data_IF_419620125104
#
_entry.id   IF_419620125104
#
_cell.length_a   1.000
_cell.length_b   1.000
_cell.length_c   1.000
_cell.angle_alpha   90.00
_cell.angle_beta   90.00
_cell.angle_gamma   90.00
#
_symmetry.space_group_name_H-M   'P 1'
#
loop_
_entity.id
_entity.type
_entity.pdbx_description
1 polymer ?
#
# COMPACT_ATOMS: atom_id res chain seq x y z
N UNK A 1 57.93 -1.93 56.25
CA UNK A 1 58.67 0.07 55.69
C UNK A 1 58.60 0.01 54.09
N UNK A 2 58.40 1.14 53.36
CA UNK A 2 58.25 1.28 52.52
C UNK A 2 58.43 1.01 51.43
N UNK A 3 57.97 1.35 49.63
CA UNK A 3 57.88 1.95 49.20
C UNK A 3 56.85 1.52 47.86
N UNK A 4 55.42 2.13 47.49
CA UNK A 4 55.34 1.71 46.28
C UNK A 4 54.81 3.24 45.49
N UNK A 5 55.71 4.05 44.25
CA UNK A 5 55.35 4.90 43.44
C UNK A 5 55.13 4.64 41.88
N UNK A 6 54.27 5.16 41.89
CA UNK A 6 54.02 6.02 40.13
C UNK A 6 53.32 5.00 39.28
N UNK A 7 51.99 4.97 38.84
CA UNK A 7 51.51 4.31 37.57
C UNK A 7 50.16 5.23 37.56
N UNK A 8 49.86 6.60 37.03
CA UNK A 8 49.00 7.41 36.90
C UNK A 8 48.23 6.88 35.32
N UNK A 9 47.12 6.84 35.37
CA UNK A 9 46.19 7.22 34.44
C UNK A 9 45.19 7.91 34.31
N UNK A 10 44.43 8.92 34.05
CA UNK A 10 43.94 9.57 33.65
C UNK A 10 42.22 9.14 33.45
N UNK A 11 41.15 10.05 34.16
CA UNK A 11 40.25 10.41 33.39
C UNK A 11 39.38 11.47 34.06
N UNK A 12 39.13 12.60 34.09
CA UNK A 12 37.97 13.57 34.22
C UNK A 12 36.49 12.80 35.19
N UNK A 13 36.23 13.19 36.35
CA UNK A 13 35.25 13.63 36.90
C UNK A 13 34.92 14.89 36.14
N UNK A 14 33.75 15.02 34.97
CA UNK A 14 33.41 16.29 34.77
C UNK A 14 31.80 16.26 35.53
N UNK A 15 31.37 16.99 36.40
CA UNK A 15 30.12 17.04 37.00
C UNK A 15 29.39 17.80 36.38
N UNK A 16 27.75 18.49 36.43
CA UNK A 16 27.17 18.96 36.72
C UNK A 16 26.65 20.00 35.16
N UNK A 17 25.52 20.19 35.35
CA UNK A 17 24.99 21.96 34.42
C UNK A 17 25.10 22.03 32.77
N UNK A 18 23.99 21.44 31.96
CA UNK A 18 23.75 22.11 31.28
C UNK A 18 22.00 22.49 31.65
N UNK A 19 21.86 23.82 32.03
CA UNK A 19 20.43 24.42 31.96
C UNK A 19 19.84 24.60 30.46
N UNK A 20 18.99 24.57 30.61
CA UNK A 20 17.78 24.61 29.50
C UNK A 20 18.00 25.89 28.68
N UNK A 21 18.10 25.22 27.15
CA UNK A 21 16.98 25.96 26.30
C UNK A 21 17.86 25.66 25.13
N UNK A 22 16.66 24.60 24.50
CA UNK A 22 15.58 24.47 23.39
C UNK A 22 14.02 24.08 23.49
N UNK A 23 13.30 24.62 23.32
CA UNK A 23 12.13 24.33 22.82
C UNK A 23 11.96 24.61 21.46
N UNK A 24 11.65 24.04 20.39
CA UNK A 24 11.18 24.46 19.01
C UNK A 24 11.03 22.56 18.51
N UNK A 25 9.74 22.98 18.86
CA UNK A 25 8.90 22.02 18.25
C UNK A 25 8.98 20.63 17.38
N UNK A 26 8.18 19.50 18.21
CA UNK A 26 7.23 18.40 17.97
C UNK A 26 6.12 18.47 18.33
N UNK A 27 4.95 19.00 17.82
CA UNK A 27 3.72 18.46 18.56
C UNK A 27 3.58 17.43 17.27
N UNK A 28 2.66 16.87 18.07
CA UNK A 28 1.76 15.05 17.74
C UNK A 28 2.63 13.53 17.87
N UNK A 29 2.06 13.40 18.81
CA UNK A 29 1.77 11.71 18.80
C UNK A 29 3.03 10.64 19.08
N UNK A 30 2.69 9.95 20.18
CA UNK A 30 3.34 8.89 20.76
C UNK A 30 4.55 8.65 21.44
N UNK A 31 4.09 8.89 22.47
CA UNK A 31 4.99 8.64 23.31
C UNK A 31 4.74 7.22 24.18
N UNK A 32 5.05 6.16 23.38
CA UNK A 32 4.92 4.86 23.68
C UNK A 32 6.81 4.72 24.12
N UNK A 33 7.44 5.03 25.18
CA UNK A 33 8.46 4.92 26.10
C UNK A 33 8.14 3.57 26.82
N UNK A 34 8.16 2.56 26.10
CA UNK A 34 8.14 1.13 26.87
C UNK A 34 9.44 0.93 26.78
N UNK A 35 10.23 1.53 28.24
CA UNK A 35 11.68 1.10 28.46
C UNK A 35 11.08 -0.55 28.63
N UNK A 36 12.15 -1.70 28.10
CA UNK A 36 12.28 -2.81 28.25
C UNK A 36 12.81 -3.53 26.61
N UNK A 37 14.05 -3.60 27.02
CA UNK A 37 15.06 -4.71 26.54
C UNK A 37 14.65 -5.34 25.82
N UNK A 38 15.06 -5.26 24.21
CA UNK A 38 14.99 -6.39 23.27
C UNK A 38 15.85 -5.39 21.99
N UNK A 39 17.24 -6.02 21.60
CA UNK A 39 17.71 -5.75 20.32
C UNK A 39 16.23 -5.82 19.37
N UNK A 40 16.15 -5.40 18.70
CA UNK A 40 15.23 -4.98 17.71
C UNK A 40 16.45 -4.19 16.49
N UNK A 41 17.05 -4.84 15.86
CA UNK A 41 17.72 -4.18 14.72
C UNK A 41 16.43 -3.17 13.90
N UNK A 42 16.85 -1.92 13.84
CA UNK A 42 16.17 -0.75 13.23
C UNK A 42 16.19 -1.14 11.72
N UNK A 43 15.77 -1.61 10.81
CA UNK A 43 15.58 -1.79 9.60
C UNK A 43 15.17 -0.75 9.09
N UNK A 44 15.63 0.47 8.45
CA UNK A 44 14.87 1.76 8.01
C UNK A 44 14.46 1.53 7.36
N UNK A 45 12.95 1.11 7.39
CA UNK A 45 11.82 1.88 6.63
C UNK A 45 11.57 3.12 6.54
N UNK A 46 12.00 3.43 4.91
CA UNK A 46 11.41 4.87 4.82
C UNK A 46 10.05 4.87 5.08
N UNK A 47 9.56 5.61 5.64
CA UNK A 47 8.24 6.07 6.01
C UNK A 47 7.58 6.62 4.96
N UNK A 48 7.47 5.75 3.91
CA UNK A 48 6.72 6.62 2.93
C UNK A 48 5.14 6.56 3.61
N UNK A 49 5.22 8.15 3.35
CA UNK A 49 3.64 8.74 3.81
C UNK A 49 2.34 7.71 3.29
N UNK A 50 2.09 6.68 4.29
CA UNK A 50 0.78 5.46 3.58
C UNK A 50 0.01 6.48 2.95
N UNK A 51 -0.14 6.66 1.85
CA UNK A 51 -1.53 6.74 1.11
C UNK A 51 -2.59 5.82 2.29
N UNK A 52 -3.56 6.49 2.98
CA UNK A 52 -4.65 5.68 3.92
C UNK A 52 -5.52 4.42 2.86
N UNK A 53 -4.93 3.20 3.54
CA UNK A 53 -5.02 2.06 2.78
C UNK A 53 -6.58 2.10 2.75
N UNK A 54 -7.44 2.03 1.71
CA UNK A 54 -8.88 1.96 1.76
C UNK A 54 -9.05 0.54 2.60
N UNK A 55 -10.09 0.56 3.06
CA UNK A 55 -10.69 -0.57 3.83
C UNK A 55 -11.47 -1.68 2.86
N UNK A 56 -11.57 -2.85 3.50
CA UNK A 56 -12.44 -3.75 2.53
C UNK A 56 -13.59 -3.42 1.58
N UNK A 57 -14.70 -2.85 2.78
CA UNK A 57 -15.88 -2.37 2.22
C UNK A 57 -15.44 -1.55 0.67
N UNK A 58 -14.45 -0.75 1.25
CA UNK A 58 -14.27 0.56 0.23
C UNK A 58 -13.93 -0.50 -1.03
N UNK A 59 -12.80 -1.40 -1.20
CA UNK A 59 -12.48 -2.04 -1.82
C UNK A 59 -13.31 -2.99 -2.59
N UNK A 60 -14.21 -3.67 -1.74
CA UNK A 60 -15.80 -4.09 -2.72
C UNK A 60 -16.59 -3.18 -3.29
N UNK A 61 -17.17 -1.42 -3.03
CA UNK A 61 -17.38 -0.93 -3.49
C UNK A 61 -16.54 -0.63 -4.86
N UNK A 62 -15.65 -0.54 -4.89
CA UNK A 62 -14.54 -0.13 -6.25
C UNK A 62 -15.08 -0.92 -7.11
N UNK A 63 -14.73 -2.47 -6.71
CA UNK A 63 -15.21 -3.60 -7.14
C UNK A 63 -16.80 -3.23 -8.44
N UNK A 64 -17.32 -3.15 -7.02
CA UNK A 64 -18.82 -3.00 -7.72
C UNK A 64 -19.20 -1.80 -8.82
N UNK A 65 -18.24 -0.87 -8.49
CA UNK A 65 -18.04 0.55 -9.80
C UNK A 65 -17.51 -0.16 -10.88
N UNK A 66 -16.67 -1.01 -10.94
CA UNK A 66 -15.87 -1.41 -12.08
C UNK A 66 -17.44 -2.04 -12.64
N UNK A 67 -18.02 -3.43 -12.09
CA UNK A 67 -18.74 -4.21 -12.96
C UNK A 67 -19.97 -3.00 -13.12
N UNK A 68 -20.77 -1.88 -12.84
CA UNK A 68 -21.36 -1.11 -13.32
C UNK A 68 -21.13 -0.52 -14.84
N UNK A 69 -19.58 -0.03 -14.69
CA UNK A 69 -19.10 0.34 -15.66
C UNK A 69 -18.91 -0.81 -16.85
N UNK A 70 -18.30 -1.88 -16.37
CA UNK A 70 -18.45 -3.15 -17.53
C UNK A 70 -19.89 -3.54 -18.62
N UNK A 71 -20.90 -2.98 -17.34
CA UNK A 71 -22.19 -3.93 -17.22
C UNK A 71 -22.46 -2.48 -18.81
N UNK A 72 -22.12 -1.13 -18.34
CA UNK A 72 -22.87 -0.24 -19.35
C UNK A 72 -21.91 0.23 -20.81
N UNK A 73 -20.66 -0.26 -20.56
CA UNK A 73 -19.87 -0.34 -21.66
C UNK A 73 -20.33 -1.15 -23.21
N UNK A 74 -20.24 -0.46 -24.41
CA UNK A 74 -20.51 -1.18 -25.31
C UNK A 74 -19.03 -2.05 -25.64
N UNK A 75 -19.17 -3.28 -24.73
CA UNK A 75 -18.26 -4.33 -25.51
C UNK A 75 -19.15 -4.87 -26.10
N UNK A 76 -18.22 -6.17 -26.87
CA UNK A 76 -18.85 -7.31 -27.97
C UNK A 76 -19.41 -8.49 -26.50
N UNK A 77 -20.22 -8.89 -26.58
CA UNK A 77 -20.45 -10.12 -26.21
C UNK A 77 -20.14 -10.42 -25.29
N UNK A 78 -18.80 -11.42 -25.92
CA UNK A 78 -17.97 -12.62 -25.67
C UNK A 78 -17.19 -11.89 -24.67
N UNK A 79 -16.24 -10.75 -25.00
CA UNK A 79 -15.74 -10.18 -24.08
C UNK A 79 -16.04 -9.04 -22.64
N UNK A 80 -17.50 -8.40 -22.97
CA UNK A 80 -17.72 -8.39 -21.63
C UNK A 80 -18.40 -9.35 -20.58
N UNK A 81 -18.70 -10.53 -21.19
CA UNK A 81 -18.97 -11.58 -20.49
C UNK A 81 -17.93 -12.45 -19.35
N UNK A 82 -16.91 -12.20 -20.58
CA UNK A 82 -15.34 -12.55 -19.57
C UNK A 82 -15.08 -11.94 -18.43
N UNK A 83 -15.02 -10.23 -18.77
CA UNK A 83 -14.38 -10.05 -18.07
C UNK A 83 -15.35 -9.36 -16.47
N UNK A 84 -16.84 -9.90 -16.77
CA UNK A 84 -17.61 -9.72 -15.85
C UNK A 84 -17.51 -11.00 -15.33
N UNK A 85 -16.98 -12.00 -15.47
CA UNK A 85 -16.82 -13.64 -14.67
C UNK A 85 -15.80 -13.48 -13.63
N UNK A 86 -15.09 -12.69 -14.23
CA UNK A 86 -13.38 -12.14 -13.51
C UNK A 86 -13.58 -11.20 -12.49
N UNK A 87 -14.10 -10.30 -12.72
CA UNK A 87 -14.51 -9.09 -11.56
C UNK A 87 -15.79 -10.17 -10.70
N UNK A 88 -16.66 -10.85 -10.62
CA UNK A 88 -17.32 -11.29 -9.79
C UNK A 88 -16.90 -12.15 -8.82
N UNK A 89 -16.16 -13.17 -9.54
CA UNK A 89 -15.04 -13.86 -8.47
C UNK A 89 -13.97 -13.42 -7.63
N UNK A 90 -13.53 -12.08 -8.12
CA UNK A 90 -12.62 -11.02 -7.71
C UNK A 90 -13.24 -10.29 -6.03
N UNK A 91 -14.68 -10.04 -6.69
CA UNK A 91 -15.72 -9.34 -6.05
C UNK A 91 -16.13 -10.43 -4.39
N UNK A 92 -16.68 -11.55 -4.80
CA UNK A 92 -17.11 -12.48 -4.49
C UNK A 92 -16.24 -12.82 -3.09
N UNK A 93 -14.30 -12.75 -3.74
CA UNK A 93 -13.32 -13.26 -2.90
C UNK A 93 -12.80 -12.05 -1.67
N UNK A 94 -13.29 -10.87 -2.57
CA UNK A 94 -12.93 -9.66 -2.04
C UNK A 94 -14.27 -9.40 -0.02
N UNK A 95 -15.16 -10.19 -0.27
CA UNK A 95 -16.17 -10.35 0.58
C UNK A 95 -16.01 -11.67 2.07
N UNK A 96 -15.07 -12.34 1.52
CA UNK A 96 -14.54 -13.13 2.71
C UNK A 96 -13.89 -12.33 3.59
N UNK A 97 -13.95 -13.51 5.04
CA UNK A 97 -13.51 -12.84 6.00
C UNK A 97 -11.94 -12.33 6.08
N UNK A 98 -11.15 -13.66 5.48
CA UNK A 98 -9.80 -13.21 5.03
C UNK A 98 -9.27 -13.31 3.14
N UNK A 99 -9.48 -12.34 2.79
CA UNK A 99 -9.50 -12.29 1.44
C UNK A 99 -8.46 -12.77 0.60
N UNK A 100 -8.46 -13.48 -0.29
CA UNK A 100 -7.17 -13.66 -1.09
C UNK A 100 -7.00 -13.33 -1.98
N UNK A 101 -6.48 -11.42 -1.44
CA UNK A 101 -5.68 -10.37 -2.77
C UNK A 101 -4.69 -11.41 -3.51
N UNK A 102 -3.94 -11.92 -3.99
CA UNK A 102 -3.52 -12.55 -4.30
C UNK A 102 -4.47 -12.99 -5.67
N UNK A 103 -5.80 -13.87 -5.21
CA UNK A 103 -6.70 -14.32 -6.63
C UNK A 103 -7.18 -12.95 -6.49
N UNK A 104 -7.74 -11.92 -5.96
CA UNK A 104 -8.47 -10.83 -6.61
C UNK A 104 -7.45 -10.00 -7.61
N UNK A 105 -6.29 -9.83 -7.43
CA UNK A 105 -5.21 -9.37 -8.07
C UNK A 105 -5.28 -10.19 -9.23
N UNK A 106 -4.99 -11.64 -9.64
CA UNK A 106 -4.90 -12.12 -11.02
C UNK A 106 -6.19 -11.79 -11.56
N UNK A 107 -7.34 -12.31 -10.92
CA UNK A 107 -8.46 -12.04 -11.69
C UNK A 107 -8.96 -10.55 -12.50
N UNK A 108 -8.81 -9.41 -11.16
CA UNK A 108 -8.17 -8.00 -12.25
C UNK A 108 -7.27 -8.02 -12.98
N UNK A 109 -5.96 -8.30 -12.73
CA UNK A 109 -5.23 -8.72 -14.58
C UNK A 109 -5.78 -9.05 -15.55
N UNK A 110 -6.88 -10.24 -15.38
CA UNK A 110 -7.56 -10.45 -16.22
C UNK A 110 -8.28 -9.70 -16.83
N UNK A 111 -9.15 -8.92 -16.30
CA UNK A 111 -10.43 -8.00 -16.20
C UNK A 111 -9.53 -7.21 -17.40
N UNK A 112 -8.55 -6.72 -16.90
CA UNK A 112 -7.70 -5.24 -17.70
C UNK A 112 -7.54 -5.75 -19.20
N UNK A 113 -6.73 -7.28 -18.88
CA UNK A 113 -6.32 -7.77 -20.33
C UNK A 113 -7.82 -8.33 -21.21
N UNK A 114 -8.25 -8.25 -20.60
CA UNK A 114 -9.72 -8.52 -21.92
C UNK A 114 -10.19 -7.23 -22.22
N UNK A 115 -10.15 -6.39 -21.57
CA UNK A 115 -10.59 -4.95 -21.75
C UNK A 115 -9.54 -4.50 -23.02
N UNK A 116 -8.76 -4.37 -22.69
CA UNK A 116 -7.08 -3.74 -23.51
C UNK A 116 -7.22 -4.34 -24.50
N UNK A 117 -7.23 -5.89 -24.79
CA UNK A 117 -7.23 -6.73 -25.83
C UNK A 117 -8.96 -5.93 -27.07
N UNK A 118 -9.65 -5.36 -26.22
CA UNK A 118 -10.85 -5.15 -27.27
C UNK A 118 -10.36 -3.34 -27.08
N UNK A 119 -9.79 -2.68 -26.78
CA UNK A 119 -9.09 -1.11 -26.90
C UNK A 119 -8.28 -0.98 -28.41
N UNK A 120 -7.75 -2.18 -28.83
CA UNK A 120 -7.15 -1.68 -29.69
C UNK A 120 -8.54 -1.82 -31.25
N UNK A 121 -9.40 -2.42 -30.98
CA UNK A 121 -10.79 -2.78 -31.91
C UNK A 121 -12.14 -2.06 -32.07
N UNK A 122 -12.21 -1.11 -30.61
CA UNK A 122 -13.58 -0.69 -30.51
C UNK A 122 -13.26 1.09 -29.61
N UNK A 123 -13.31 1.65 -30.29
CA UNK A 123 -13.08 3.47 -29.96
C UNK A 123 -14.34 3.33 -28.34
N UNK A 124 -15.40 2.38 -28.09
CA UNK A 124 -16.16 3.00 -26.93
C UNK A 124 -14.95 2.32 -25.91
N UNK A 125 -14.38 1.34 -25.99
CA UNK A 125 -13.42 0.48 -25.23
C UNK A 125 -12.56 1.69 -24.58
N UNK A 126 -12.13 2.27 -25.20
CA UNK A 126 -10.58 3.62 -24.74
C UNK A 126 -11.57 4.34 -23.68
N UNK A 127 -12.88 4.98 -23.75
CA UNK A 127 -13.89 5.31 -22.37
C UNK A 127 -13.84 4.67 -21.23
N UNK A 128 -14.30 3.19 -21.58
CA UNK A 128 -14.53 2.61 -20.59
C UNK A 128 -13.16 2.35 -19.67
N UNK A 129 -11.51 2.24 -20.30
CA UNK A 129 -10.71 2.31 -19.97
C UNK A 129 -10.26 3.20 -18.68
N UNK A 130 -10.68 4.38 -19.42
CA UNK A 130 -10.42 6.13 -18.78
C UNK A 130 -11.02 6.10 -17.61
N UNK A 131 -12.20 5.01 -17.42
CA UNK A 131 -12.97 5.37 -16.21
C UNK A 131 -12.64 4.23 -15.47
N UNK A 132 -12.39 3.40 -15.66
CA UNK A 132 -12.13 2.41 -15.08
C UNK A 132 -10.42 2.43 -13.78
N UNK A 133 -9.56 2.96 -15.11
CA UNK A 133 -7.95 3.62 -14.82
C UNK A 133 -8.19 4.25 -13.43
N UNK A 134 -8.80 4.95 -12.80
CA UNK A 134 -8.47 5.71 -11.48
C UNK A 134 -9.14 4.35 -10.13
N UNK A 135 -9.88 3.64 -10.41
CA UNK A 135 -10.23 2.66 -9.56
C UNK A 135 -9.40 1.52 -9.54
N UNK A 136 -8.27 1.21 -10.48
CA UNK A 136 -7.64 0.26 -10.28
C UNK A 136 -6.33 0.63 -9.70
N UNK A 137 -6.05 2.33 -9.84
CA UNK A 137 -5.11 2.77 -9.01
C UNK A 137 -5.47 2.58 -7.50
N UNK A 138 -6.34 3.14 -6.83
CA UNK A 138 -7.48 2.92 -5.82
C UNK A 138 -7.07 1.99 -5.09
N UNK A 139 -7.31 0.65 -5.69
CA UNK A 139 -7.14 -0.85 -5.71
C UNK A 139 -5.63 -0.93 -5.46
N UNK A 140 -4.86 -0.63 -5.84
CA UNK A 140 -3.67 -1.38 -6.10
C UNK A 140 -3.08 -1.30 -5.02
N UNK A 141 -2.88 -0.29 -4.14
CA UNK A 141 -2.04 -0.58 -2.34
C UNK A 141 -3.01 -1.38 -1.62
N UNK A 142 -4.31 -1.40 -1.72
CA UNK A 142 -4.93 -2.66 -0.93
C UNK A 142 -4.70 -3.84 -1.36
N UNK A 143 -4.23 -4.19 -2.52
CA UNK A 143 -3.87 -5.20 -3.24
C UNK A 143 -2.23 -5.95 -2.93
N UNK A 144 -1.75 -4.68 -2.11
CA UNK A 144 0.22 -4.79 -2.57
C UNK A 144 0.46 -4.71 -3.65
N UNK A 145 0.09 -4.23 -4.59
CA UNK A 145 0.81 -4.00 -5.69
C UNK A 145 0.80 -2.46 -6.52
N UNK A 146 1.90 -2.82 -7.39
CA UNK A 146 1.48 -1.03 -7.90
C UNK A 146 0.70 -0.90 -9.07
N UNK A 147 0.20 0.47 -9.12
CA UNK A 147 -0.91 0.46 -9.99
C UNK A 147 -0.48 0.09 -11.73
N UNK A 148 0.55 0.19 -11.81
CA UNK A 148 1.70 -0.37 -13.06
C UNK A 148 0.98 -1.65 -13.43
N UNK A 149 0.90 -2.33 -12.36
CA UNK A 149 1.09 -4.00 -12.32
C UNK A 149 -0.71 -4.35 -13.34
N UNK A 150 -1.59 -3.31 -13.26
CA UNK A 150 -2.86 -3.05 -13.55
C UNK A 150 -2.95 -2.39 -15.48
N UNK A 151 -2.10 -1.48 -15.12
CA UNK A 151 -2.07 -0.23 -16.23
C UNK A 151 -1.26 -0.53 -17.28
N UNK A 152 -0.20 -1.37 -17.06
CA UNK A 152 0.87 -1.93 -17.79
C UNK A 152 1.95 -0.68 -17.80
N UNK A 153 3.26 -0.81 -18.69
CA UNK A 153 3.97 0.09 -18.77
C UNK A 153 3.58 0.92 -19.59
N UNK A 154 3.54 2.20 -19.04
CA UNK A 154 2.98 3.54 -19.77
C UNK A 154 4.43 4.39 -19.90
#
# INVERSE_FOLDING_TARGET
MSSNTGGVNQSLQGGSTNQGAMQAGVAGGNANVLAGDANVIQQTNQVVAAQPEITQDEAIELLAQIEELLKAANLPEAQKGKATKFLAAAKEEAKEAEPDKDFIKNNLERVTKTIKATTETVSASKGLWKSITPIFVKLAPWLGVAASFFLGNV
#
